data_IF_185933651335
#
_entry.id   IF_185933651335
#
_cell.length_a   1.000
_cell.length_b   1.000
_cell.length_c   1.000
_cell.angle_alpha   90.00
_cell.angle_beta   90.00
_cell.angle_gamma   90.00
#
_symmetry.space_group_name_H-M   'P 1'
#
loop_
_entity.id
_entity.type
_entity.pdbx_description
1 polymer ?
#
# COMPACT_ATOMS: atom_id res chain seq x y z
N UNK A 1 -50.74 -1.97 40.88
CA UNK A 1 -50.42 -1.65 39.55
C UNK A 1 -49.31 -0.54 40.36
N UNK A 2 -47.60 -0.98 40.31
CA UNK A 2 -46.57 -0.43 41.27
C UNK A 2 -46.07 0.51 41.40
N UNK A 3 -47.11 1.80 41.23
CA UNK A 3 -46.10 2.95 40.76
C UNK A 3 -44.57 3.20 40.90
N UNK A 4 -43.90 2.96 42.16
CA UNK A 4 -42.33 3.11 42.12
C UNK A 4 -41.76 1.83 41.23
N UNK A 5 -42.45 1.10 40.83
CA UNK A 5 -41.47 -0.43 39.77
C UNK A 5 -41.67 0.68 38.17
N UNK A 6 -42.47 1.66 38.06
CA UNK A 6 -42.71 2.29 36.54
C UNK A 6 -41.81 2.94 36.99
N UNK A 7 -41.79 3.99 37.52
CA UNK A 7 -40.72 5.14 38.47
C UNK A 7 -39.03 4.41 37.72
N UNK A 8 -39.07 3.38 38.47
CA UNK A 8 -37.82 3.37 38.57
C UNK A 8 -37.27 2.64 36.99
N UNK A 9 -38.54 1.88 36.30
CA UNK A 9 -38.30 1.46 35.01
C UNK A 9 -38.07 2.88 33.89
N UNK A 10 -39.09 3.82 33.94
CA UNK A 10 -38.68 4.73 33.36
C UNK A 10 -37.34 5.45 33.52
N UNK A 11 -36.89 5.78 35.01
CA UNK A 11 -35.49 6.77 35.12
C UNK A 11 -34.54 5.62 34.55
N UNK A 12 -34.62 4.63 34.59
CA UNK A 12 -33.36 3.65 34.09
C UNK A 12 -33.68 3.68 32.59
N UNK A 13 -34.79 3.57 31.61
CA UNK A 13 -34.55 4.07 30.02
C UNK A 13 -34.33 5.41 30.10
N UNK A 14 -34.86 6.62 30.71
CA UNK A 14 -34.31 7.85 30.34
C UNK A 14 -32.54 7.57 30.75
N UNK A 15 -32.18 7.20 31.59
CA UNK A 15 -30.46 7.37 32.05
C UNK A 15 -30.12 6.37 30.77
N UNK A 16 -30.14 4.84 30.34
CA UNK A 16 -29.41 4.76 29.09
C UNK A 16 -30.06 5.61 27.72
N UNK A 17 -31.14 6.06 27.73
CA UNK A 17 -31.11 7.08 26.35
C UNK A 17 -30.07 8.58 26.79
N UNK A 18 -29.94 8.91 27.83
CA UNK A 18 -28.98 9.76 28.07
C UNK A 18 -27.58 9.15 27.80
N UNK A 19 -27.23 8.78 28.25
CA UNK A 19 -25.84 7.23 27.99
C UNK A 19 -25.32 7.41 26.03
N UNK A 20 -26.66 7.15 25.56
CA UNK A 20 -26.13 6.58 24.39
C UNK A 20 -26.61 7.88 23.36
N UNK A 21 -26.90 9.53 23.59
CA UNK A 21 -27.15 10.17 23.33
C UNK A 21 -25.55 11.40 23.28
N UNK A 22 -24.97 11.07 24.94
CA UNK A 22 -23.86 11.77 24.42
C UNK A 22 -22.58 11.02 24.02
N UNK A 23 -22.66 9.80 23.36
CA UNK A 23 -21.69 9.13 22.71
C UNK A 23 -22.07 9.31 21.01
N UNK A 24 -22.92 10.04 20.97
CA UNK A 24 -23.29 10.25 19.01
C UNK A 24 -24.08 9.75 18.46
N UNK A 25 -24.76 10.60 17.61
CA UNK A 25 -25.59 9.07 16.78
C UNK A 25 -25.10 8.68 15.14
N UNK A 26 -25.67 7.45 14.81
CA UNK A 26 -25.30 7.49 13.57
C UNK A 26 -24.95 8.12 12.63
N UNK A 27 -23.81 8.37 11.18
CA UNK A 27 -23.99 8.73 10.48
C UNK A 27 -23.59 10.61 10.96
N UNK A 28 -23.40 10.92 12.32
CA UNK A 28 -22.96 12.40 12.97
C UNK A 28 -21.60 12.57 13.16
N UNK A 29 -20.59 13.54 13.23
CA UNK A 29 -19.71 13.48 13.84
C UNK A 29 -20.16 14.62 15.15
N UNK A 30 -19.32 13.90 16.55
CA UNK A 30 -19.10 14.83 17.32
C UNK A 30 -17.48 15.36 17.35
N UNK A 31 -17.88 16.82 17.55
CA UNK A 31 -17.02 17.45 17.47
C UNK A 31 -15.89 17.86 18.87
N UNK A 32 -14.83 17.75 19.02
CA UNK A 32 -14.43 18.11 20.38
C UNK A 32 -13.90 18.90 20.52
N UNK A 33 -14.12 20.48 20.63
CA UNK A 33 -13.35 21.93 20.95
C UNK A 33 -13.22 22.24 22.06
N UNK A 34 -13.40 21.37 22.89
CA UNK A 34 -12.99 22.13 24.64
C UNK A 34 -12.98 20.43 26.16
N UNK A 35 -11.86 20.50 26.92
CA UNK A 35 -11.65 19.72 27.54
C UNK A 35 -13.35 19.20 28.47
N UNK A 36 -14.35 20.33 28.35
CA UNK A 36 -15.75 19.99 29.27
C UNK A 36 -16.07 18.95 27.96
N UNK A 37 -16.19 19.47 27.17
CA UNK A 37 -16.99 18.53 25.64
C UNK A 37 -16.41 17.32 25.59
N UNK A 38 -15.12 16.65 26.13
CA UNK A 38 -14.33 15.66 26.19
C UNK A 38 -14.56 14.70 27.30
N UNK A 39 -14.78 15.54 28.49
CA UNK A 39 -15.65 14.89 29.60
C UNK A 39 -17.18 14.37 29.81
N UNK A 40 -17.70 14.74 28.62
CA UNK A 40 -18.86 14.12 28.37
C UNK A 40 -19.28 12.91 27.54
N UNK A 41 -17.92 12.53 26.69
CA UNK A 41 -17.91 11.22 26.50
C UNK A 41 -17.38 10.00 27.56
N UNK A 42 -17.08 10.66 28.96
CA UNK A 42 -16.89 10.00 29.70
C UNK A 42 -18.09 8.63 29.74
N UNK A 43 -17.07 7.36 29.65
CA UNK A 43 -18.04 5.89 30.14
C UNK A 43 -18.92 5.34 28.93
N UNK A 44 -18.26 6.52 27.42
CA UNK A 44 -18.88 5.81 25.94
C UNK A 44 -18.04 4.57 26.01
N UNK A 45 -18.29 3.39 25.72
CA UNK A 45 -17.70 2.29 24.65
C UNK A 45 -18.15 2.47 23.39
N UNK A 46 -18.89 3.00 22.83
CA UNK A 46 -18.78 2.96 21.62
C UNK A 46 -19.73 4.44 21.07
N UNK A 47 -19.06 5.25 20.28
CA UNK A 47 -19.34 6.64 19.26
C UNK A 47 -19.91 5.75 18.46
N UNK A 48 -21.09 6.24 18.70
CA UNK A 48 -22.27 5.87 17.31
C UNK A 48 -21.70 6.62 15.97
N UNK A 49 -20.86 7.48 15.81
CA UNK A 49 -21.12 8.78 14.96
C UNK A 49 -18.75 8.71 14.58
N UNK A 50 -18.65 9.59 13.88
CA UNK A 50 -17.13 10.02 13.78
C UNK A 50 -17.08 11.07 15.12
N UNK A 51 -15.78 10.72 15.49
CA UNK A 51 -15.03 11.53 16.96
C UNK A 51 -14.49 12.20 16.41
N UNK A 52 -14.12 13.86 16.34
CA UNK A 52 -13.41 14.67 16.10
C UNK A 52 -12.87 15.48 17.01
N UNK A 53 -11.19 15.46 17.68
CA UNK A 53 -10.76 16.17 18.22
C UNK A 53 -9.86 17.21 17.83
N UNK A 54 -10.26 18.71 18.28
CA UNK A 54 -9.42 19.53 17.42
C UNK A 54 -9.47 20.64 18.95
N UNK A 55 -8.55 20.69 19.37
CA UNK A 55 -8.20 21.65 20.83
C UNK A 55 -6.71 21.47 20.91
N UNK A 56 -6.41 22.63 20.82
CA UNK A 56 -4.91 23.44 20.98
C UNK A 56 -4.32 22.70 22.67
N UNK A 57 -4.94 22.67 23.55
CA UNK A 57 -5.15 22.91 25.34
C UNK A 57 -4.93 21.54 25.47
N UNK A 58 -5.60 20.69 24.92
CA UNK A 58 -6.14 19.13 25.51
C UNK A 58 -4.53 18.34 25.81
N UNK A 59 -4.22 17.84 26.51
CA UNK A 59 -3.23 16.78 27.50
C UNK A 59 -2.76 15.87 27.00
N UNK A 60 -4.47 15.17 27.14
CA UNK A 60 -4.71 13.48 27.04
C UNK A 60 -6.07 13.20 26.68
N UNK A 61 -6.05 11.93 26.47
CA UNK A 61 -7.78 11.86 25.68
C UNK A 61 -8.31 10.90 27.07
N UNK A 62 -7.95 10.70 28.80
CA UNK A 62 -8.30 9.81 29.47
C UNK A 62 -9.69 9.78 29.69
N UNK A 63 -10.97 10.63 29.09
CA UNK A 63 -12.15 10.50 29.19
C UNK A 63 -12.67 9.56 28.59
N UNK A 64 -11.63 8.88 27.79
CA UNK A 64 -12.16 8.03 26.61
C UNK A 64 -12.13 6.54 26.92
N UNK A 65 -11.19 6.35 28.27
CA UNK A 65 -10.99 5.04 28.77
C UNK A 65 -11.83 3.68 28.57
N UNK A 66 -13.22 4.20 28.28
CA UNK A 66 -14.29 2.68 28.12
C UNK A 66 -14.16 2.90 26.86
N UNK A 67 -13.83 3.57 25.50
CA UNK A 67 -13.74 3.15 24.63
C UNK A 67 -13.34 2.09 23.66
N UNK A 68 -14.56 1.07 23.30
CA UNK A 68 -14.14 0.11 22.71
C UNK A 68 -14.01 0.02 21.13
N UNK A 69 -14.94 0.88 20.53
CA UNK A 69 -15.52 1.43 19.13
C UNK A 69 -15.77 2.44 18.78
N UNK A 70 -15.55 3.01 17.49
CA UNK A 70 -15.82 4.01 16.50
C UNK A 70 -16.86 3.87 15.70
N UNK A 71 -17.68 3.93 15.06
CA UNK A 71 -18.82 3.13 14.22
C UNK A 71 -18.33 4.48 12.74
N UNK A 72 -18.14 5.68 13.14
CA UNK A 72 -17.40 6.04 11.78
C UNK A 72 -15.69 6.34 11.93
N UNK A 73 -15.37 7.87 11.98
CA UNK A 73 -13.89 8.10 12.08
C UNK A 73 -13.50 8.39 13.08
N UNK A 74 -12.36 8.34 13.52
CA UNK A 74 -11.60 9.10 14.71
C UNK A 74 -10.49 9.77 13.84
N UNK A 75 -11.06 11.03 14.34
CA UNK A 75 -9.91 12.61 13.62
C UNK A 75 -8.76 12.95 15.26
N UNK A 76 -7.97 13.02 15.12
CA UNK A 76 -7.50 14.15 15.78
C UNK A 76 -6.29 15.17 15.48
N UNK A 77 -6.94 15.89 15.22
CA UNK A 77 -6.30 16.55 14.34
C UNK A 77 -6.18 18.01 14.80
N UNK A 78 -4.81 18.98 14.80
CA UNK A 78 -4.03 20.15 15.41
C UNK A 78 -4.09 19.89 17.16
N UNK A 79 -3.81 19.25 17.74
CA UNK A 79 -4.17 18.91 19.47
C UNK A 79 -2.66 19.31 19.66
N UNK A 80 -1.82 20.43 19.82
CA UNK A 80 -0.55 20.84 19.89
C UNK A 80 0.09 20.56 21.55
N UNK A 81 -0.90 20.48 22.67
CA UNK A 81 -1.05 19.97 23.43
C UNK A 81 -0.69 18.48 24.40
N UNK A 82 -1.22 17.62 23.40
CA UNK A 82 -2.08 16.25 23.46
C UNK A 82 -0.60 15.24 23.72
N UNK A 83 0.40 15.18 24.99
CA UNK A 83 0.85 14.40 25.19
C UNK A 83 1.21 13.09 24.93
N UNK A 84 -0.33 12.31 25.07
CA UNK A 84 -0.46 10.79 24.74
C UNK A 84 -2.16 10.98 24.69
N UNK A 85 -2.18 9.15 24.29
CA UNK A 85 -3.52 8.83 23.55
C UNK A 85 -4.03 7.90 24.69
N UNK A 86 -3.23 7.24 25.59
CA UNK A 86 -3.38 6.01 26.43
C UNK A 86 -5.05 5.90 26.91
N UNK A 87 -5.95 7.04 27.00
CA UNK A 87 -7.33 6.76 27.21
C UNK A 87 -7.74 6.26 26.07
N UNK A 88 -7.06 5.64 24.71
CA UNK A 88 -7.88 4.93 23.88
C UNK A 88 -7.21 3.00 24.38
N UNK A 89 -7.05 3.15 24.93
CA UNK A 89 -6.28 1.86 24.99
C UNK A 89 -6.98 0.31 25.11
N UNK A 90 -8.91 0.65 25.23
CA UNK A 90 -9.72 -0.23 25.06
C UNK A 90 -10.36 -0.18 24.18
N UNK A 91 -9.65 0.75 23.48
CA UNK A 91 -9.88 0.59 21.37
C UNK A 91 -10.01 -0.39 20.67
N UNK A 92 -10.79 -1.23 20.07
CA UNK A 92 -10.17 -2.11 18.92
C UNK A 92 -10.97 -2.20 18.02
N UNK A 93 -11.67 -1.06 17.23
CA UNK A 93 -12.31 -0.99 15.90
C UNK A 93 -12.40 0.20 16.17
N UNK A 94 -12.35 0.90 14.57
CA UNK A 94 -12.65 1.81 14.01
C UNK A 94 -13.50 1.67 12.97
N UNK A 95 -14.72 1.96 12.46
CA UNK A 95 -15.71 1.74 11.55
C UNK A 95 -15.01 2.67 9.64
N UNK A 96 -14.89 3.74 10.54
CA UNK A 96 -14.20 4.86 9.40
C UNK A 96 -12.47 5.02 9.21
N UNK A 97 -11.81 6.67 9.45
CA UNK A 97 -10.75 6.54 9.36
C UNK A 97 -10.05 6.72 10.66
N UNK A 98 -8.93 6.21 10.58
CA UNK A 98 -7.96 6.78 11.60
C UNK A 98 -6.82 8.09 11.57
N UNK A 99 -7.28 9.07 11.92
CA UNK A 99 -6.50 10.07 11.51
C UNK A 99 -5.42 11.14 12.58
N UNK A 100 -4.61 10.71 12.82
CA UNK A 100 -3.42 11.85 13.36
C UNK A 100 -2.70 12.63 12.72
N UNK A 101 -3.49 13.88 12.99
CA UNK A 101 -2.72 15.09 12.08
C UNK A 101 -2.01 16.32 13.01
N UNK A 102 -1.14 16.58 12.59
CA UNK A 102 -0.41 17.55 13.61
C UNK A 102 -0.47 17.79 14.67
N UNK A 103 -0.42 16.63 15.41
CA UNK A 103 -0.13 16.59 17.16
C UNK A 103 1.49 16.83 17.13
N UNK A 104 1.77 18.08 17.60
CA UNK A 104 3.32 17.84 17.51
C UNK A 104 3.86 18.00 18.73
N UNK A 105 3.33 17.25 19.72
CA UNK A 105 4.00 17.13 20.74
C UNK A 105 3.92 15.80 21.09
N UNK A 106 2.90 14.87 20.28
CA UNK A 106 2.60 13.13 20.94
C UNK A 106 3.83 12.99 20.21
N UNK A 107 4.57 12.04 21.13
CA UNK A 107 5.36 11.15 21.25
C UNK A 107 5.44 9.62 20.69
N UNK A 108 4.24 9.16 21.11
CA UNK A 108 4.15 7.88 20.98
C UNK A 108 2.45 7.45 20.61
N UNK A 109 2.16 6.20 20.11
CA UNK A 109 1.02 5.99 20.36
C UNK A 109 0.35 5.06 20.79
N UNK A 110 1.07 5.25 22.41
CA UNK A 110 0.94 4.34 23.33
C UNK A 110 -0.76 4.53 23.84
N UNK A 111 -1.96 3.18 24.08
CA UNK A 111 -3.52 3.63 23.62
C UNK A 111 -4.10 2.95 22.80
N UNK A 112 -3.09 2.62 21.34
CA UNK A 112 -3.43 1.93 20.14
C UNK A 112 -3.40 0.29 20.24
N UNK A 113 -2.82 -0.65 21.54
CA UNK A 113 -2.04 -1.48 21.19
C UNK A 113 -3.35 -2.68 21.22
N UNK A 114 -4.67 -2.20 21.54
CA UNK A 114 -5.19 -3.22 21.33
C UNK A 114 -6.31 -2.84 20.22
N UNK A 115 -5.87 -1.81 19.06
CA UNK A 115 -7.14 -1.39 17.60
C UNK A 115 -6.37 -3.03 16.59
N UNK A 116 -7.41 -3.51 16.58
CA UNK A 116 -6.93 -4.44 15.30
C UNK A 116 -7.69 -4.20 14.04
N UNK A 117 -8.91 -3.18 13.52
CA UNK A 117 -9.62 -2.68 12.24
C UNK A 117 -9.94 -1.60 12.13
N UNK A 118 -9.44 -0.94 11.04
CA UNK A 118 -9.65 0.26 10.18
C UNK A 118 -10.47 0.29 9.57
N UNK A 119 -11.56 1.07 8.97
CA UNK A 119 -12.53 0.20 8.05
C UNK A 119 -12.30 1.06 7.00
N UNK A 120 -11.56 2.34 6.69
CA UNK A 120 -10.79 3.27 5.88
C UNK A 120 -9.66 3.65 6.14
N UNK A 121 -9.51 4.94 6.08
CA UNK A 121 -7.31 5.61 5.83
C UNK A 121 -6.95 5.16 7.01
N UNK A 122 -5.45 4.73 7.13
CA UNK A 122 -4.92 4.82 8.11
C UNK A 122 -3.89 5.97 7.54
N UNK A 123 -3.99 7.34 8.42
CA UNK A 123 -3.32 8.75 8.53
C UNK A 123 -2.38 9.33 9.45
N UNK A 124 -1.12 9.24 9.52
CA UNK A 124 -0.27 9.67 10.81
C UNK A 124 0.46 10.45 9.57
N UNK A 125 -0.10 12.03 9.86
CA UNK A 125 0.72 13.25 8.93
C UNK A 125 0.92 14.24 10.07
N UNK A 126 2.24 14.48 9.88
CA UNK A 126 3.07 16.23 10.59
C UNK A 126 2.47 16.26 12.50
N UNK A 127 2.94 14.36 12.60
CA UNK A 127 3.41 14.38 14.24
C UNK A 127 4.92 14.71 14.17
N UNK A 128 5.58 15.86 14.26
CA UNK A 128 6.95 16.06 14.36
C UNK A 128 7.69 14.96 15.26
N UNK A 129 7.02 15.09 16.52
CA UNK A 129 7.85 14.37 17.85
C UNK A 129 7.69 12.72 17.88
N UNK A 130 6.52 12.63 16.89
CA UNK A 130 6.12 11.00 16.74
C UNK A 130 7.58 9.48 16.49
N UNK A 131 7.82 9.03 17.66
CA UNK A 131 9.25 8.01 17.93
C UNK A 131 8.48 6.74 17.10
N UNK A 132 7.55 6.50 17.33
CA UNK A 132 7.12 4.85 17.26
C UNK A 132 6.13 5.17 16.82
N UNK A 133 5.63 3.90 16.40
CA UNK A 133 4.34 3.47 15.98
C UNK A 133 4.07 1.75 16.47
N UNK A 134 4.58 1.22 17.22
CA UNK A 134 4.46 -0.15 17.57
C UNK A 134 3.23 -0.10 18.16
N UNK A 135 2.49 0.57 18.85
CA UNK A 135 1.24 0.33 19.43
C UNK A 135 0.18 -0.47 18.32
N UNK A 136 0.37 0.32 16.79
CA UNK A 136 0.02 -0.10 15.91
C UNK A 136 -0.40 -1.75 15.55
N UNK A 137 0.48 -2.50 15.94
CA UNK A 137 1.44 -3.83 15.46
C UNK A 137 0.66 -4.85 15.91
N UNK A 138 -0.88 -5.16 16.71
CA UNK A 138 -1.92 -5.56 16.98
C UNK A 138 -3.21 -5.37 15.43
N UNK A 139 -2.96 -4.07 14.51
CA UNK A 139 -3.39 -3.74 13.26
C UNK A 139 -3.56 -4.99 11.77
N UNK A 140 -4.89 -5.46 11.49
CA UNK A 140 -4.33 -6.68 10.96
C UNK A 140 -5.24 -6.28 9.10
N UNK A 141 -6.01 -5.19 9.31
CA UNK A 141 -6.96 -4.66 8.27
C UNK A 141 -7.07 -3.02 8.20
N UNK A 142 -6.80 -2.92 7.55
CA UNK A 142 -7.00 -1.15 6.75
C UNK A 142 -7.94 -1.28 5.64
N UNK A 143 -9.06 -0.60 5.50
CA UNK A 143 -10.08 -0.88 4.03
C UNK A 143 -9.61 0.12 3.00
N UNK A 144 -8.92 1.21 3.60
CA UNK A 144 -8.22 2.43 2.43
C UNK A 144 -6.63 2.79 2.32
N UNK A 145 -6.76 4.21 1.92
CA UNK A 145 -5.26 4.23 2.21
C UNK A 145 -4.06 4.57 3.70
N UNK A 146 -2.88 3.76 3.67
CA UNK A 146 -2.10 3.74 4.15
C UNK A 146 -1.56 5.26 4.40
N UNK A 147 -0.87 6.64 4.89
CA UNK A 147 -0.64 7.63 4.74
C UNK A 147 0.25 7.73 6.10
N UNK A 148 2.06 7.93 5.79
CA UNK A 148 2.79 8.39 6.91
C UNK A 148 3.36 9.32 6.07
N UNK A 149 3.42 10.81 6.79
CA UNK A 149 4.14 12.03 5.76
C UNK A 149 4.29 13.11 7.17
N UNK A 150 5.46 13.32 6.94
CA UNK A 150 5.80 14.63 8.15
C UNK A 150 6.22 14.32 9.02
N UNK A 151 5.97 13.07 9.23
CA UNK A 151 6.91 12.42 11.12
C UNK A 151 8.23 12.40 10.94
N UNK A 152 9.18 14.01 11.02
CA UNK A 152 10.26 14.16 11.19
C UNK A 152 11.44 12.83 11.76
N UNK A 153 10.88 12.80 13.33
CA UNK A 153 11.62 11.61 13.86
C UNK A 153 11.10 10.28 14.33
N UNK A 154 10.07 10.02 13.33
CA UNK A 154 9.67 8.55 13.30
C UNK A 154 10.85 7.86 12.77
N UNK A 155 11.24 6.56 13.78
CA UNK A 155 12.76 5.82 13.54
C UNK A 155 12.25 4.14 12.43
N UNK A 156 11.02 3.76 12.54
CA UNK A 156 10.68 2.93 11.84
C UNK A 156 9.28 2.68 10.91
N UNK A 157 8.91 1.41 10.98
CA UNK A 157 7.17 1.18 10.31
C UNK A 157 6.58 0.16 11.14
N UNK A 158 7.18 -0.68 12.41
CA UNK A 158 6.95 -1.83 13.10
C UNK A 158 5.49 -2.17 13.22
N UNK A 159 5.04 -0.90 13.88
CA UNK A 159 3.38 -0.98 13.94
C UNK A 159 2.55 -1.45 12.48
N UNK A 160 3.14 -1.23 11.45
CA UNK A 160 2.64 -2.20 10.46
C UNK A 160 2.61 -3.61 10.10
N UNK A 161 2.97 -4.74 11.10
CA UNK A 161 3.65 -5.59 10.79
C UNK A 161 2.40 -6.22 10.64
N UNK A 162 1.19 -6.02 11.42
CA UNK A 162 0.02 -6.82 11.03
C UNK A 162 -0.48 -6.48 9.52
N UNK A 163 0.16 -5.72 8.73
CA UNK A 163 -0.82 -5.64 7.06
C UNK A 163 -0.31 -6.64 6.46
N UNK A 164 -0.92 -7.54 5.94
CA UNK A 164 -0.80 -8.63 4.55
C UNK A 164 -1.12 -7.77 3.22
N UNK A 165 -1.83 -7.07 3.20
CA UNK A 165 -2.53 -6.27 2.31
C UNK A 165 -2.76 -4.40 2.21
N UNK A 166 -2.29 -3.58 1.70
CA UNK A 166 -3.07 -2.50 1.46
C UNK A 166 -4.42 -2.14 0.62
N UNK A 167 -5.17 -2.01 0.68
CA UNK A 167 -6.76 -1.75 -0.19
C UNK A 167 -6.24 -0.90 -0.85
N UNK A 168 -6.33 0.54 -0.53
CA UNK A 168 -5.71 1.64 -1.05
C UNK A 168 -4.48 2.10 -1.21
N UNK A 169 -3.80 3.17 -1.27
CA UNK A 169 -2.45 3.06 -1.26
C UNK A 169 -1.67 3.49 0.04
N UNK A 170 -0.55 3.07 -0.63
CA UNK A 170 0.70 3.44 0.23
C UNK A 170 1.40 4.16 -0.16
N UNK A 171 1.53 5.36 1.33
CA UNK A 171 2.19 6.94 0.75
C UNK A 171 3.14 6.79 1.88
N UNK A 172 4.70 7.08 1.29
CA UNK A 172 5.30 7.35 2.71
C UNK A 172 6.63 8.39 1.86
N UNK A 173 6.38 10.17 2.32
CA UNK A 173 7.20 11.04 1.88
C UNK A 173 8.41 11.39 2.15
N UNK A 174 9.20 12.20 1.65
CA UNK A 174 10.34 12.90 1.93
C UNK A 174 10.65 13.50 2.96
N UNK A 175 8.89 14.24 3.80
CA UNK A 175 9.24 14.60 5.21
C UNK A 175 9.21 13.54 6.24
N UNK A 176 9.44 12.67 6.39
CA UNK A 176 9.85 11.34 6.88
C UNK A 176 11.18 11.28 7.74
N UNK A 177 12.13 11.90 7.77
CA UNK A 177 13.79 12.66 7.40
C UNK A 177 14.38 11.63 8.00
N UNK A 178 14.46 10.63 8.80
CA UNK A 178 15.12 9.91 9.20
C UNK A 178 14.72 8.18 9.03
N UNK A 179 13.70 8.34 8.84
CA UNK A 179 12.59 7.07 8.50
C UNK A 179 14.13 6.25 7.63
N UNK A 180 14.81 4.74 7.93
CA UNK A 180 14.94 4.63 7.66
C UNK A 180 15.38 2.62 7.42
N UNK A 181 14.20 2.04 7.41
CA UNK A 181 13.60 0.74 7.30
C UNK A 181 11.98 0.73 7.33
N UNK A 182 11.52 -0.26 6.40
CA UNK A 182 10.84 -0.90 5.80
C UNK A 182 10.18 -2.02 6.20
N UNK A 183 10.81 -2.77 7.88
CA UNK A 183 10.82 -3.89 7.85
C UNK A 183 9.09 -4.48 8.50
N UNK A 184 8.44 -3.02 8.63
CA UNK A 184 7.38 -3.49 9.32
C UNK A 184 5.94 -3.25 8.21
N UNK A 185 7.08 -3.45 7.13
CA UNK A 185 5.70 -3.96 5.83
C UNK A 185 6.29 -5.05 4.98
N UNK A 186 6.87 -5.90 5.84
CA UNK A 186 7.20 -7.30 5.51
C UNK A 186 6.64 -8.40 5.38
N UNK A 187 4.97 -8.18 5.71
CA UNK A 187 4.12 -9.42 5.26
C UNK A 187 3.17 -8.59 4.17
N UNK A 188 3.69 -7.50 3.73
CA UNK A 188 2.76 -7.21 2.70
C UNK A 188 2.47 -7.97 1.07
N UNK A 189 1.84 -7.95 0.79
CA UNK A 189 1.88 -8.93 -0.46
C UNK A 189 1.28 -7.71 -1.55
N UNK A 190 0.54 -6.79 -1.43
CA UNK A 190 -0.20 -6.83 -2.63
C UNK A 190 -0.40 -4.85 -1.71
N UNK A 191 -0.56 -3.60 -2.96
CA UNK A 191 -0.91 -2.75 -2.75
C UNK A 191 -2.04 -2.50 -3.72
N UNK A 192 -3.64 -1.97 -3.71
CA UNK A 192 -4.50 -2.09 -4.46
C UNK A 192 -4.25 -0.67 -5.34
N UNK A 193 -4.28 0.05 -4.36
CA UNK A 193 -3.78 1.65 -5.17
C UNK A 193 -2.73 1.80 -5.49
N UNK A 194 -1.79 2.67 -5.31
CA UNK A 194 -0.89 3.61 -5.78
C UNK A 194 0.40 3.04 -4.64
N UNK A 195 1.77 2.94 -4.91
CA UNK A 195 3.01 3.05 -4.07
C UNK A 195 3.60 3.69 -4.30
N UNK A 196 3.84 4.79 -3.29
CA UNK A 196 4.43 5.61 -3.23
C UNK A 196 5.62 5.55 -2.14
N UNK A 197 6.88 5.67 -2.24
CA UNK A 197 7.94 6.02 -1.42
C UNK A 197 9.21 6.83 -1.82
N UNK A 198 9.52 7.55 -0.57
CA UNK A 198 10.54 9.20 -0.77
C UNK A 198 10.83 9.09 0.28
N UNK A 199 11.66 8.16 0.60
CA UNK A 199 12.26 8.40 1.81
C UNK A 199 13.89 8.86 1.75
N UNK A 200 14.22 10.06 2.13
CA UNK A 200 15.88 10.06 2.15
C UNK A 200 17.09 9.18 2.82
N UNK A 201 16.39 8.87 3.86
CA UNK A 201 17.51 7.84 5.25
C UNK A 201 17.52 6.90 4.67
N UNK A 202 16.82 5.92 3.73
CA UNK A 202 16.48 4.35 3.41
C UNK A 202 17.59 4.12 2.11
N UNK A 203 18.45 3.08 2.82
CA UNK A 203 19.31 2.63 2.09
C UNK A 203 18.92 1.29 1.61
N UNK A 204 18.13 0.69 1.70
CA UNK A 204 17.24 -0.61 1.13
C UNK A 204 15.83 -0.79 1.54
N UNK A 205 14.88 -1.03 0.59
CA UNK A 205 14.00 -1.16 0.36
C UNK A 205 13.01 -3.03 1.95
N UNK A 206 14.44 -3.57 2.11
CA UNK A 206 13.93 -4.22 3.15
C UNK A 206 12.94 -4.00 4.24
N UNK A 207 11.79 -5.04 3.83
CA UNK A 207 10.31 -4.73 3.73
C UNK A 207 9.26 -5.12 2.48
N UNK A 208 10.22 -4.87 1.60
CA UNK A 208 8.87 -5.30 0.88
C UNK A 208 9.41 -6.52 -0.20
N UNK A 209 9.95 -7.80 0.00
CA UNK A 209 10.39 -8.94 -0.32
C UNK A 209 9.20 -9.34 -0.66
N UNK A 210 8.29 -9.55 -0.08
CA UNK A 210 7.03 -10.26 -0.32
C UNK A 210 5.83 -9.65 -1.19
N UNK A 211 6.00 -8.32 -1.57
CA UNK A 211 5.46 -7.47 -2.57
C UNK A 211 5.01 -8.01 -3.44
N UNK A 212 4.04 -8.54 -4.69
CA UNK A 212 4.13 -8.98 -5.38
C UNK A 212 3.20 -7.91 -6.51
N UNK A 213 2.01 -7.27 -6.23
CA UNK A 213 1.37 -6.44 -6.91
C UNK A 213 0.96 -5.06 -6.08
N UNK A 214 1.32 -3.91 -7.54
CA UNK A 214 0.78 -2.98 -7.39
C UNK A 214 -0.10 -2.50 -8.10
N UNK A 215 -1.64 -1.89 -7.91
CA UNK A 215 -2.69 -1.95 -8.58
C UNK A 215 -2.79 -0.76 -9.74
N UNK A 216 -2.38 -0.01 -8.74
CA UNK A 216 -2.07 1.51 -9.12
C UNK A 216 -0.32 1.47 -9.56
N UNK A 217 -0.08 3.34 -9.25
CA UNK A 217 1.72 3.59 -10.05
C UNK A 217 2.58 2.81 -8.83
N UNK A 218 3.98 2.77 -9.06
CA UNK A 218 5.07 2.58 -8.24
C UNK A 218 5.85 3.10 -8.50
N UNK A 219 6.19 4.36 -8.25
CA UNK A 219 6.84 5.57 -7.86
C UNK A 219 8.12 5.50 -6.94
N UNK A 220 9.05 5.52 -6.32
CA UNK A 220 10.86 4.93 -5.96
C UNK A 220 11.36 6.12 -6.37
N UNK A 221 11.27 7.65 -5.89
CA UNK A 221 12.08 8.94 -6.52
C UNK A 221 12.81 9.45 -4.84
N UNK A 222 13.54 10.57 -5.22
CA UNK A 222 14.24 11.20 -4.01
C UNK A 222 15.04 10.44 -3.06
N UNK A 223 15.62 9.13 -3.39
CA UNK A 223 16.14 8.15 -2.29
C UNK A 223 17.67 7.94 -2.58
N UNK A 224 18.39 9.29 -2.85
CA UNK A 224 19.92 9.53 -2.81
C UNK A 224 20.70 8.54 -2.05
N UNK A 225 20.14 7.69 -1.22
CA UNK A 225 21.08 6.69 -0.24
C UNK A 225 20.54 5.17 -1.33
N UNK A 226 19.13 5.03 -1.96
CA UNK A 226 19.47 3.61 -2.06
C UNK A 226 20.28 3.13 -2.89
N UNK A 227 20.19 1.92 -2.65
CA UNK A 227 21.52 1.43 -3.51
C UNK A 227 20.98 0.15 -4.74
N UNK A 228 19.83 -0.35 -4.27
CA UNK A 228 19.22 -1.02 -5.24
C UNK A 228 17.69 -1.30 -5.00
N UNK A 229 17.12 -1.85 -5.86
CA UNK A 229 15.67 -2.59 -5.58
C UNK A 229 15.46 -3.72 -5.67
N UNK A 230 16.32 -4.84 -5.25
CA UNK A 230 16.85 -6.21 -5.04
C UNK A 230 15.66 -6.97 -4.26
N UNK A 231 15.35 -5.77 -2.87
CA UNK A 231 13.80 -6.56 -2.01
C UNK A 231 12.37 -6.79 -3.24
N UNK A 232 12.38 -5.95 -4.27
CA UNK A 232 11.58 -6.42 -5.28
C UNK A 232 11.55 -7.49 -6.29
N UNK A 233 12.40 -8.42 -5.85
CA UNK A 233 12.22 -9.75 -6.79
C UNK A 233 10.89 -10.74 -6.80
N UNK A 234 10.15 -10.19 -5.92
CA UNK A 234 8.54 -11.07 -6.31
C UNK A 234 7.90 -10.20 -6.74
N UNK A 235 8.28 -8.88 -7.11
CA UNK A 235 7.16 -8.07 -7.69
C UNK A 235 6.77 -8.32 -9.23
N UNK A 236 5.19 -8.93 -9.47
CA UNK A 236 4.74 -9.16 -10.95
C UNK A 236 4.37 -8.73 -11.40
N UNK A 237 3.43 -7.66 -11.45
CA UNK A 237 2.91 -6.44 -12.08
C UNK A 237 2.68 -4.91 -11.33
N UNK A 238 2.55 -4.40 -12.05
CA UNK A 238 2.23 -3.03 -11.87
C UNK A 238 0.97 -2.41 -12.40
N UNK A 239 -0.66 -1.95 -12.17
CA UNK A 239 -0.86 -1.41 -12.99
C UNK A 239 -1.15 0.08 -13.36
N UNK A 240 -0.42 0.50 -12.86
CA UNK A 240 -0.18 2.14 -13.33
C UNK A 240 1.14 2.13 -13.71
N UNK A 241 1.67 3.58 -13.90
CA UNK A 241 3.14 3.68 -14.31
C UNK A 241 4.45 3.05 -13.19
N UNK A 242 5.29 2.61 -13.83
CA UNK A 242 6.50 2.25 -13.06
C UNK A 242 7.63 3.98 -13.06
N UNK A 243 7.93 4.28 -11.88
CA UNK A 243 9.10 5.47 -12.07
C UNK A 243 9.62 5.02 -10.78
N UNK A 244 10.94 5.24 -11.52
CA UNK A 244 12.58 4.89 -10.96
C UNK A 244 13.39 6.31 -11.53
N UNK A 245 13.34 7.07 -10.06
CA UNK A 245 13.77 8.74 -10.33
C UNK A 245 14.07 9.17 -8.82
N UNK A 246 15.38 10.01 -9.89
CA UNK A 246 16.08 10.97 -8.70
C UNK A 246 17.10 10.30 -7.46
N UNK A 247 17.64 8.80 -7.89
CA UNK A 247 18.08 7.76 -7.10
C UNK A 247 19.27 7.66 -7.23
N UNK A 248 19.86 8.90 -6.85
CA UNK A 248 21.95 8.92 -7.23
C UNK A 248 22.40 7.86 -7.00
N UNK A 249 21.89 7.34 -5.99
CA UNK A 249 23.35 6.18 -5.57
C UNK A 249 22.69 4.91 -6.02
N UNK A 250 21.69 5.11 -6.59
CA UNK A 250 21.40 3.57 -7.17
C UNK A 250 21.97 2.77 -8.23
N UNK A 251 22.68 1.58 -8.13
CA UNK A 251 23.62 1.32 -8.78
C UNK A 251 22.82 -0.09 -10.11
N UNK A 252 22.24 -0.52 -9.60
CA UNK A 252 21.57 -0.97 -10.53
C UNK A 252 19.82 -1.54 -10.21
N UNK A 253 18.86 -2.01 -10.89
CA UNK A 253 17.75 -2.37 -10.52
C UNK A 253 16.66 -4.52 -10.95
N UNK A 254 18.22 -5.36 -10.90
CA UNK A 254 17.71 -6.27 -10.58
C UNK A 254 16.83 -6.77 -10.05
N UNK A 255 15.99 -6.52 -9.16
CA UNK A 255 15.04 -6.36 -8.44
C UNK A 255 14.16 -6.81 -8.84
N UNK A 256 13.91 -6.49 -10.45
CA UNK A 256 12.99 -5.98 -10.86
C UNK A 256 12.78 -7.41 -12.03
N UNK A 257 13.76 -8.10 -12.12
CA UNK A 257 13.20 -9.10 -13.17
C UNK A 257 11.94 -10.19 -13.50
N UNK A 258 11.62 -9.97 -12.13
CA UNK A 258 10.34 -11.33 -11.89
C UNK A 258 9.07 -10.06 -12.56
N UNK A 259 9.12 -9.07 -12.63
CA UNK A 259 8.37 -7.97 -13.69
C UNK A 259 7.62 -8.70 -14.74
N UNK A 260 6.50 -9.07 -14.56
CA UNK A 260 5.54 -9.39 -16.22
C UNK A 260 5.35 -8.08 -17.01
N UNK A 261 4.47 -7.31 -15.73
CA UNK A 261 3.75 -6.09 -16.74
C UNK A 261 3.92 -4.77 -15.60
N UNK A 262 3.67 -4.03 -16.80
CA UNK A 262 3.20 -2.40 -16.35
C UNK A 262 2.60 -1.35 -17.22
N UNK A 263 1.09 -1.63 -16.51
CA UNK A 263 0.02 -1.29 -17.31
C UNK A 263 -0.08 -0.01 -18.08
N UNK A 264 0.74 1.09 -17.49
CA UNK A 264 0.87 2.44 -18.46
C UNK A 264 2.60 2.50 -18.41
N UNK A 265 3.09 3.58 -18.60
CA UNK A 265 4.79 3.96 -18.34
C UNK A 265 5.52 2.84 -17.85
N UNK A 266 6.88 2.68 -18.56
CA UNK A 266 7.56 2.82 -17.23
C UNK A 266 8.45 3.92 -18.11
N UNK A 267 8.79 4.38 -16.35
CA UNK A 267 10.36 5.99 -16.60
C UNK A 267 11.16 5.60 -15.61
N UNK A 268 11.97 5.51 -16.50
CA UNK A 268 13.24 5.40 -15.90
C UNK A 268 14.40 6.38 -15.97
N UNK A 269 14.62 7.84 -14.92
CA UNK A 269 15.38 8.75 -15.44
C UNK A 269 15.93 9.38 -14.16
N UNK A 270 16.78 10.15 -14.16
CA UNK A 270 18.09 10.69 -13.68
C UNK A 270 18.55 10.00 -12.17
N UNK A 271 18.95 8.80 -12.68
CA UNK A 271 19.37 7.95 -11.73
C UNK A 271 21.04 7.84 -12.16
N UNK A 272 22.06 8.95 -11.77
CA UNK A 272 22.75 9.30 -12.35
C UNK A 272 24.06 8.43 -12.05
N UNK A 273 23.74 7.35 -10.81
CA UNK A 273 25.18 5.97 -10.76
C UNK A 273 23.86 4.83 -11.60
N UNK A 274 23.07 4.73 -11.93
CA UNK A 274 22.25 3.42 -11.99
C UNK A 274 22.88 3.05 -13.62
N UNK A 275 23.48 1.70 -13.39
CA UNK A 275 24.57 1.15 -14.95
C UNK A 275 24.02 0.27 -15.39
N UNK A 276 22.83 -0.39 -14.48
CA UNK A 276 22.62 -1.41 -15.14
C UNK A 276 20.94 -1.89 -15.31
N UNK A 277 20.45 -1.94 -15.82
CA UNK A 277 19.03 -2.34 -15.70
C UNK A 277 18.17 -3.56 -16.77
N UNK A 278 19.19 -4.68 -15.94
CA UNK A 278 18.43 -5.80 -16.46
C UNK A 278 17.48 -6.08 -16.28
N UNK A 279 16.93 -5.98 -14.75
CA UNK A 279 15.56 -6.13 -14.06
C UNK A 279 14.77 -5.89 -14.82
N UNK A 280 14.67 -4.66 -15.95
CA UNK A 280 13.32 -4.13 -16.78
C UNK A 280 14.07 -4.77 -18.10
N UNK A 281 14.87 -5.57 -18.91
CA UNK A 281 15.04 -5.72 -20.35
C UNK A 281 13.50 -7.39 -20.18
N UNK A 282 13.50 -8.25 -19.09
CA UNK A 282 12.37 -9.12 -19.73
C UNK A 282 10.86 -8.23 -20.16
N UNK A 283 10.58 -7.32 -18.97
CA UNK A 283 9.12 -6.96 -19.05
C UNK A 283 8.99 -6.01 -20.48
N UNK A 284 10.21 -5.30 -20.71
CA UNK A 284 10.87 -4.78 -22.15
C UNK A 284 10.34 -5.80 -23.68
N UNK A 285 11.23 -6.78 -23.55
CA UNK A 285 11.52 -7.54 -24.91
C UNK A 285 10.25 -8.46 -25.14
N UNK A 286 9.33 -8.59 -23.70
CA UNK A 286 8.05 -9.70 -23.61
C UNK A 286 6.50 -8.87 -24.29
N UNK A 287 6.75 -7.19 -24.36
CA UNK A 287 6.13 -6.39 -24.58
C UNK A 287 4.87 -5.91 -23.17
N UNK A 288 5.93 -6.35 -21.97
CA UNK A 288 4.81 -6.30 -20.98
C UNK A 288 4.41 -5.06 -20.49
N UNK A 289 5.28 -3.66 -20.95
CA UNK A 289 5.02 -2.23 -20.99
C UNK A 289 3.89 -2.12 -21.71
N UNK A 290 2.81 -1.27 -21.47
CA UNK A 290 1.56 -1.12 -22.02
C UNK A 290 1.22 0.43 -22.62
N UNK A 291 2.06 0.97 -22.11
CA UNK A 291 2.47 2.56 -22.24
C UNK A 291 3.67 2.71 -23.17
N UNK A 292 4.21 4.13 -22.75
CA UNK A 292 5.49 4.06 -23.56
C UNK A 292 6.79 4.00 -22.25
N UNK A 293 8.23 3.48 -23.05
CA UNK A 293 9.42 3.36 -21.89
C UNK A 293 10.02 4.85 -22.25
N UNK A 294 10.34 5.15 -21.32
CA UNK A 294 11.13 6.32 -21.12
C UNK A 294 12.46 6.26 -20.00
N UNK A 295 13.71 5.77 -21.00
CA UNK A 295 15.05 5.66 -20.10
C UNK A 295 15.93 6.99 -20.40
N UNK A 296 16.14 7.89 -19.34
CA UNK A 296 16.99 8.73 -19.86
C UNK A 296 17.82 9.83 -18.46
N UNK A 297 19.03 10.31 -18.60
CA UNK A 297 19.74 10.95 -17.74
C UNK A 297 19.96 9.95 -16.30
N UNK A 298 20.13 8.49 -16.45
CA UNK A 298 20.98 7.47 -15.74
C UNK A 298 22.36 7.39 -16.35
N UNK A 299 23.38 6.42 -15.55
CA UNK A 299 23.91 6.07 -15.43
C UNK A 299 24.57 4.93 -17.25
N UNK A 300 25.46 5.09 -17.65
CA UNK A 300 25.85 4.23 -18.89
C UNK A 300 25.54 2.88 -18.75
N UNK A 301 24.65 2.46 -19.45
CA UNK A 301 24.09 0.86 -19.62
C UNK A 301 22.23 1.28 -19.26
N UNK A 302 21.80 2.47 -19.18
CA UNK A 302 20.57 2.38 -18.71
C UNK A 302 20.05 3.45 -19.63
N UNK A 303 20.30 3.84 -20.13
CA UNK A 303 19.36 5.21 -21.06
C UNK A 303 19.18 5.21 -22.35
N UNK A 304 19.27 3.83 -23.05
CA UNK A 304 18.34 3.39 -23.80
C UNK A 304 18.18 2.26 -23.59
N UNK A 305 16.91 1.22 -25.05
CA UNK A 305 17.08 -0.21 -24.57
C UNK A 305 18.08 -0.71 -25.47
N UNK A 306 18.67 -0.32 -26.16
CA UNK A 306 20.37 -1.05 -26.68
C UNK A 306 21.05 -0.82 -26.25
N UNK A 307 21.72 0.27 -25.16
CA UNK A 307 22.45 -0.13 -23.58
C UNK A 307 22.47 -1.09 -22.87
N UNK A 308 20.66 -1.45 -22.80
CA UNK A 308 20.35 -2.28 -21.50
C UNK A 308 20.18 -3.32 -22.22
N UNK A 309 20.28 -3.89 -23.64
CA UNK A 309 20.27 -5.15 -24.13
C UNK A 309 22.09 -5.32 -24.06
N UNK A 310 22.53 -4.63 -24.70
CA UNK A 310 24.09 -5.00 -24.70
C UNK A 310 24.61 -4.92 -23.24
N UNK A 311 24.63 -4.52 -22.10
CA UNK A 311 25.15 -4.51 -20.92
C UNK A 311 24.64 -5.67 -20.61
N UNK A 312 23.41 -6.20 -20.14
CA UNK A 312 22.80 -7.33 -20.21
C UNK A 312 23.30 -8.65 -20.76
N UNK A 313 23.11 -8.68 -22.08
CA UNK A 313 24.11 -9.84 -23.17
C UNK A 313 25.48 -10.39 -22.76
N UNK A 314 26.36 -9.50 -21.32
CA UNK A 314 27.39 -10.00 -21.52
C UNK A 314 27.01 -11.13 -20.12
N UNK A 315 25.72 -10.89 -19.46
CA UNK A 315 25.63 -11.55 -18.11
C UNK A 315 24.63 -13.21 -18.65
N UNK A 316 24.20 -13.45 -19.72
CA UNK A 316 23.73 -14.23 -19.77
C UNK A 316 24.53 -14.89 -21.39
N UNK A 317 24.78 -16.24 -20.67
CA UNK A 317 25.22 -17.17 -21.79
C UNK A 317 24.00 -17.43 -23.04
N UNK A 318 24.61 -17.58 -24.00
CA UNK A 318 23.33 -18.26 -25.61
C UNK A 318 23.12 -19.12 -24.96
N UNK A 319 21.79 -19.51 -24.14
CA UNK A 319 20.62 -20.08 -24.06
C UNK A 319 19.50 -20.23 -24.85
N UNK A 320 19.00 -20.95 -26.02
CA UNK A 320 17.86 -20.89 -26.29
C UNK A 320 16.65 -20.75 -25.57
N UNK A 321 15.87 -19.41 -25.50
CA UNK A 321 14.51 -19.20 -24.79
C UNK A 321 13.64 -20.09 -25.46
N UNK A 322 12.57 -20.62 -24.66
CA UNK A 322 11.54 -20.71 -24.96
C UNK A 322 10.81 -19.72 -25.96
N UNK A 323 10.17 -20.01 -27.27
CA UNK A 323 9.26 -18.93 -27.53
C UNK A 323 7.53 -19.31 -26.99
N UNK A 324 6.89 -18.05 -26.95
CA UNK A 324 5.71 -18.02 -26.34
C UNK A 324 5.01 -16.98 -27.56
N UNK A 325 4.42 -17.99 -28.11
CA UNK A 325 3.26 -17.96 -29.54
C UNK A 325 1.52 -17.07 -29.08
N UNK A 326 1.28 -16.14 -29.30
CA UNK A 326 -0.52 -15.82 -28.73
C UNK A 326 -0.99 -15.30 -29.94
N UNK A 327 -2.15 -15.66 -30.70
CA UNK A 327 -2.83 -15.02 -31.59
C UNK A 327 -4.56 -14.88 -31.04
N UNK A 328 -4.62 -14.00 -31.68
CA UNK A 328 -6.28 -13.08 -30.80
C UNK A 328 -7.36 -13.34 -31.96
N UNK A 329 -8.08 -14.01 -31.68
CA UNK A 329 -9.51 -14.24 -31.92
C UNK A 329 -10.68 -12.63 -31.94
N UNK A 330 -10.80 -11.92 -32.63
CA UNK A 330 -11.43 -10.76 -32.17
C UNK A 330 -13.10 -11.33 -32.14
N UNK A 331 -13.26 -12.10 -32.98
CA UNK A 331 -14.56 -12.50 -33.16
C UNK A 331 -15.08 -13.44 -32.11
N UNK A 332 -14.51 -14.16 -31.93
CA UNK A 332 -14.36 -15.60 -30.94
C UNK A 332 -14.51 -15.21 -28.95
N UNK A 333 -13.50 -13.62 -29.35
CA UNK A 333 -12.69 -13.02 -27.70
C UNK A 333 -11.97 -14.17 -26.95
N UNK A 334 -11.75 -14.80 -27.28
CA UNK A 334 -10.41 -15.82 -27.11
C UNK A 334 -9.00 -15.60 -27.38
N UNK A 335 -8.16 -15.63 -26.83
CA UNK A 335 -6.43 -16.43 -27.41
C UNK A 335 -6.04 -17.56 -27.38
N UNK A 336 -5.52 -17.55 -28.59
CA UNK A 336 -5.05 -19.28 -28.76
C UNK A 336 -3.06 -19.44 -28.26
N UNK A 337 -2.83 -19.78 -27.39
CA UNK A 337 -1.38 -19.95 -26.71
C UNK A 337 -0.98 -21.08 -27.20
N UNK A 338 0.57 -21.13 -27.14
CA UNK A 338 1.33 -22.10 -27.74
C UNK A 338 2.32 -21.71 -27.00
N UNK A 339 2.85 -22.94 -26.33
CA UNK A 339 4.73 -22.25 -25.91
C UNK A 339 5.83 -23.76 -26.41
N UNK A 340 7.00 -23.75 -27.07
CA UNK A 340 7.50 -24.60 -26.64
C UNK A 340 8.09 -25.25 -25.74
N UNK A 341 8.02 -25.31 -24.26
CA UNK A 341 8.03 -25.84 -23.42
C UNK A 341 6.96 -25.83 -22.44
N UNK A 342 6.90 -26.65 -21.65
CA UNK A 342 6.18 -27.32 -20.32
C UNK A 342 5.42 -26.04 -19.17
N UNK A 343 4.68 -25.36 -19.07
CA UNK A 343 4.62 -24.30 -17.94
C UNK A 343 3.22 -24.33 -17.91
N UNK A 344 3.25 -22.80 -17.13
CA UNK A 344 1.80 -22.08 -16.53
C UNK A 344 1.74 -20.65 -16.93
N UNK A 345 0.54 -20.31 -17.51
CA UNK A 345 0.08 -19.63 -18.14
C UNK A 345 -0.45 -18.38 -17.00
N UNK A 346 -0.61 -17.31 -17.19
CA UNK A 346 -1.35 -16.65 -16.55
C UNK A 346 -1.98 -15.30 -17.50
N UNK A 347 -3.17 -15.16 -17.22
CA UNK A 347 -3.79 -14.23 -18.04
C UNK A 347 -4.30 -12.98 -17.37
N UNK A 348 -3.75 -11.34 -17.53
CA UNK A 348 -3.67 -10.85 -16.60
C UNK A 348 -4.75 -9.13 -17.32
N UNK A 349 -5.25 -8.45 -16.70
CA UNK A 349 -6.01 -7.11 -17.79
C UNK A 349 -4.56 -6.12 -17.36
N UNK A 350 -4.55 -5.11 -18.30
CA UNK A 350 -3.81 -4.09 -18.25
C UNK A 350 -3.96 -3.22 -16.77
N UNK A 351 -4.95 -3.36 -15.76
CA UNK A 351 -4.31 -2.91 -14.68
C UNK A 351 -3.26 -3.78 -13.70
N UNK A 352 -3.14 -4.89 -14.09
CA UNK A 352 -2.38 -6.41 -13.22
C UNK A 352 -3.39 -7.02 -12.64
N UNK A 353 -4.56 -7.23 -12.80
CA UNK A 353 -5.36 -8.26 -12.06
C UNK A 353 -5.44 -9.33 -13.03
N UNK A 354 -5.17 -10.58 -12.58
CA UNK A 354 -4.91 -12.06 -12.56
C UNK A 354 -6.26 -12.24 -12.93
N UNK A 355 -6.63 -12.80 -14.06
CA UNK A 355 -7.93 -13.38 -14.45
C UNK A 355 -8.26 -14.94 -14.57
N UNK A 356 -6.87 -15.73 -15.12
CA UNK A 356 -7.43 -16.94 -15.28
C UNK A 356 -5.47 -17.37 -15.04
N UNK A 357 -5.05 -18.85 -14.05
CA UNK A 357 -3.96 -19.73 -14.76
C UNK A 357 -4.52 -20.84 -14.80
N UNK A 358 -3.33 -21.35 -15.59
CA UNK A 358 -3.59 -22.62 -16.45
C UNK A 358 -2.67 -23.68 -17.09
N UNK A 359 -2.14 -24.62 -17.26
CA UNK A 359 -0.71 -25.31 -17.61
C UNK A 359 -1.24 -25.23 -19.07
N UNK A 360 -0.23 -25.22 -19.74
CA UNK A 360 0.12 -25.43 -21.12
C UNK A 360 1.67 -26.74 -21.11
N UNK A 361 0.94 -27.66 -22.10
CA UNK A 361 1.84 -28.24 -22.47
C UNK A 361 2.87 -27.75 -23.64
N UNK A 362 4.68 -28.09 -23.80
CA UNK A 362 5.11 -28.40 -25.22
C UNK A 362 4.33 -28.57 -26.55
N UNK A 363 4.07 -27.50 -27.11
CA UNK A 363 3.71 -27.31 -29.02
C UNK A 363 2.36 -27.60 -28.52
N UNK A 364 1.21 -28.06 -27.07
CA UNK A 364 -0.02 -27.97 -27.33
C UNK A 364 -0.55 -26.22 -26.81
N UNK A 365 -1.76 -26.13 -27.83
CA UNK A 365 -2.39 -25.01 -28.03
C UNK A 365 -3.59 -24.93 -27.11
N UNK A 366 -3.11 -24.17 -26.21
CA UNK A 366 -4.59 -23.23 -25.09
C UNK A 366 -5.56 -22.45 -25.85
N UNK A 367 -6.64 -22.37 -25.65
CA UNK A 367 -7.81 -21.83 -25.85
C UNK A 367 -8.34 -20.66 -24.84
N UNK A 368 -7.57 -19.69 -24.65
CA UNK A 368 -7.87 -19.00 -23.31
C UNK A 368 -9.48 -17.61 -23.37
N UNK A 369 -10.54 -17.96 -22.60
CA UNK A 369 -11.53 -16.58 -22.96
C UNK A 369 -11.07 -15.63 -22.36
N UNK A 370 -11.21 -14.53 -23.02
CA UNK A 370 -11.28 -12.95 -22.51
C UNK A 370 -12.13 -12.23 -21.92
N UNK A 371 -12.32 -12.09 -20.19
CA UNK A 371 -13.41 -11.85 -19.52
C UNK A 371 -13.87 -10.40 -20.43
N UNK A 372 -13.65 -9.84 -21.04
CA UNK A 372 -13.91 -8.27 -21.75
C UNK A 372 -13.02 -8.21 -22.66
N UNK A 373 -13.73 -7.12 -23.70
CA UNK A 373 -12.76 -6.14 -24.48
C UNK A 373 -11.77 -5.22 -23.82
N UNK A 374 -10.37 -5.22 -24.42
CA UNK A 374 -9.72 -4.77 -23.35
C UNK A 374 -8.52 -5.13 -24.15
N UNK A 375 -7.04 -4.57 -23.01
CA UNK A 375 -6.17 -5.30 -23.63
C UNK A 375 -5.64 -5.96 -22.14
N UNK A 376 -5.01 -7.08 -22.71
CA UNK A 376 -4.83 -7.74 -21.71
C UNK A 376 -2.69 -8.29 -21.82
N UNK A 377 -2.43 -9.15 -20.88
CA UNK A 377 -1.15 -10.26 -21.21
C UNK A 377 -1.41 -11.44 -20.21
N UNK A 378 -0.95 -12.04 -21.73
CA UNK A 378 -0.66 -13.32 -21.59
C UNK A 378 1.18 -14.01 -21.21
N UNK A 379 0.93 -14.35 -19.73
CA UNK A 379 2.30 -14.40 -19.57
C UNK A 379 2.52 -16.13 -19.62
N UNK A 380 3.57 -16.58 -19.61
CA UNK A 380 3.97 -17.69 -19.78
C UNK A 380 5.19 -18.03 -18.66
N UNK A 381 5.36 -18.80 -17.63
CA UNK A 381 6.00 -19.61 -16.87
C UNK A 381 6.46 -20.96 -17.16
N UNK A 382 7.79 -20.62 -17.64
CA UNK A 382 8.36 -22.32 -17.81
C UNK A 382 9.06 -22.91 -16.59
N UNK A 383 10.12 -23.45 -16.23
CA UNK A 383 11.05 -23.71 -14.94
C UNK A 383 11.98 -22.98 -15.42
N UNK A 384 12.54 -21.96 -16.56
CA UNK A 384 13.65 -21.42 -16.70
C UNK A 384 13.55 -20.12 -17.10
N UNK A 385 12.50 -19.50 -17.42
CA UNK A 385 11.74 -18.08 -17.83
C UNK A 385 10.36 -17.93 -18.13
N UNK A 386 10.13 -16.60 -17.56
CA UNK A 386 8.57 -15.87 -17.99
C UNK A 386 8.46 -15.23 -18.86
N UNK A 387 7.90 -15.56 -20.16
CA UNK A 387 7.64 -15.13 -21.21
C UNK A 387 6.16 -13.81 -21.39
N UNK A 388 5.73 -13.26 -21.83
CA UNK A 388 4.63 -12.44 -21.97
C UNK A 388 4.52 -11.52 -23.15
N UNK A 389 3.12 -11.91 -23.48
CA UNK A 389 2.53 -11.36 -24.67
C UNK A 389 1.38 -10.25 -24.51
N UNK A 390 1.24 -9.24 -25.20
CA UNK A 390 0.37 -8.44 -25.11
C UNK A 390 -0.33 -8.92 -26.28
N UNK A 391 -1.98 -8.66 -25.51
CA UNK A 391 -2.72 -8.85 -26.76
C UNK A 391 -3.96 -7.91 -26.70
N UNK A 392 -4.51 -7.36 -27.57
CA UNK A 392 -5.69 -6.74 -27.62
C UNK A 392 -7.01 -7.11 -27.99
N UNK A 393 -8.09 -7.19 -27.61
CA UNK A 393 -9.20 -7.17 -28.39
C UNK A 393 -10.18 -6.18 -28.25
N UNK A 394 -11.23 -5.99 -29.28
CA UNK A 394 -12.13 -4.56 -30.16
C UNK A 394 -13.24 -5.34 -29.34
#
# INVERSE_FOLDING_TARGET
>A
MNLRAITFGVCLILLMHKANAQCGETGTTLLIETEASLLELAGCDTIYGSLHIHQWDISDVDALSSLQFVEGDLILEENISLLNIEGLSALTHIGGNLELISNFTLASLNGLQNLVYVGGDLRLDGNITLEEIDALSGVTHVGGDIRVMENHVLQNLHGLSGISAVEGNLILNEQNLILNSLQGLSNVTSVGGALFISLPALLSLDGLQNLTWVGGDLEIRDMVLLANVNPLESLISIGGTLTIAQNSSMVHINGLYSLESVGQNLSIHNNTALGTCCGVLPVIEEDGVFGTVMLNLNGNGCNTIEEIALDCAELIGEHSLPELTVVVNQHQKHVRVTCTEDGVYRLWSADGRIHETGKVNKGEQQIIQLPSAGIFGVTMVTQDVALTRKVAIL
#
